data_IF_502244930427
#
_entry.id   IF_502244930427
#
_cell.length_a   1.000
_cell.length_b   1.000
_cell.length_c   1.000
_cell.angle_alpha   90.00
_cell.angle_beta   90.00
_cell.angle_gamma   90.00
#
_symmetry.space_group_name_H-M   'P 1'
#
loop_
_entity.id
_entity.type
_entity.pdbx_description
1 polymer ?
#
# COMPACT_ATOMS: atom_id res chain seq x y z
N UNK A 1 -18.61 21.21 15.02
CA UNK A 1 -19.20 20.70 13.66
C UNK A 1 -17.89 19.81 12.99
N UNK A 2 -18.07 18.55 13.23
CA UNK A 2 -17.00 17.72 13.30
C UNK A 2 -16.94 17.57 11.49
N UNK A 3 -15.57 17.81 10.67
CA UNK A 3 -16.03 17.32 8.74
C UNK A 3 -15.08 15.87 9.35
N UNK A 4 -16.55 15.28 8.49
CA UNK A 4 -15.79 13.48 8.18
C UNK A 4 -15.60 13.46 6.80
N UNK A 5 -14.54 12.98 6.76
CA UNK A 5 -14.06 12.22 5.41
C UNK A 5 -15.22 11.75 4.80
N UNK A 6 -15.71 12.44 3.62
CA UNK A 6 -16.96 11.46 2.97
C UNK A 6 -16.43 10.42 1.55
N UNK A 7 -16.97 9.80 1.53
CA UNK A 7 -16.52 8.18 0.55
C UNK A 7 -16.25 8.65 -0.79
N UNK A 8 -15.30 8.46 -1.63
CA UNK A 8 -15.01 8.48 -2.93
C UNK A 8 -15.93 9.68 -4.11
N UNK A 9 -15.86 10.45 -3.90
CA UNK A 9 -16.79 11.39 -4.84
C UNK A 9 -16.16 11.73 -5.90
N UNK A 10 -16.79 11.96 -7.04
CA UNK A 10 -16.39 12.55 -8.73
C UNK A 10 -16.65 13.70 -8.75
N UNK A 11 -16.05 14.59 -9.66
CA UNK A 11 -15.56 16.21 -9.86
C UNK A 11 -16.51 16.04 -11.04
N UNK A 12 -17.69 16.89 -11.21
CA UNK A 12 -18.87 16.70 -11.90
C UNK A 12 -18.31 17.87 -13.18
N UNK A 13 -17.92 19.11 -12.66
CA UNK A 13 -17.52 19.83 -13.45
C UNK A 13 -16.94 21.14 -12.48
N UNK A 14 -15.94 21.59 -13.52
CA UNK A 14 -14.97 23.15 -12.53
C UNK A 14 -15.84 23.97 -13.17
N UNK A 15 -16.46 24.88 -11.63
CA UNK A 15 -17.46 26.01 -11.92
C UNK A 15 -16.43 27.31 -11.73
N UNK A 16 -15.43 27.31 -11.17
CA UNK A 16 -14.13 28.33 -10.60
C UNK A 16 -13.01 27.68 -10.77
N UNK A 17 -11.90 29.01 -10.43
CA UNK A 17 -10.63 28.54 -10.62
C UNK A 17 -10.20 27.87 -9.13
N UNK A 18 -11.12 27.82 -8.37
CA UNK A 18 -10.90 27.11 -7.36
C UNK A 18 -12.03 26.55 -6.68
N UNK A 19 -13.00 26.23 -7.36
CA UNK A 19 -14.50 25.07 -6.31
C UNK A 19 -14.82 24.34 -7.76
N UNK A 20 -15.43 23.26 -7.33
CA UNK A 20 -15.99 22.02 -7.92
C UNK A 20 -17.09 21.86 -7.90
N UNK A 21 -18.03 21.48 -8.81
CA UNK A 21 -19.28 20.48 -8.26
C UNK A 21 -18.88 18.98 -8.32
N UNK A 22 -19.35 18.57 -6.92
CA UNK A 22 -18.80 17.01 -6.64
C UNK A 22 -20.46 16.57 -6.59
N UNK A 23 -20.59 14.78 -7.39
CA UNK A 23 -21.04 14.11 -6.80
C UNK A 23 -20.66 12.88 -6.23
N UNK A 24 -21.26 13.28 -4.95
CA UNK A 24 -21.44 12.64 -3.62
C UNK A 24 -21.89 10.95 -4.06
N UNK A 25 -21.34 9.79 -2.87
CA UNK A 25 -22.55 8.92 -3.47
C UNK A 25 -23.63 8.23 -3.36
N UNK A 26 -24.49 9.69 -2.50
CA UNK A 26 -25.68 9.81 -2.56
C UNK A 26 -26.75 10.10 -3.58
N UNK A 27 -25.95 10.27 -4.80
CA UNK A 27 -26.51 11.02 -5.72
C UNK A 27 -26.79 12.76 -5.45
N UNK A 28 -25.98 12.85 -4.72
CA UNK A 28 -26.23 14.39 -3.82
C UNK A 28 -25.07 15.20 -4.64
N UNK A 29 -25.53 16.71 -5.41
CA UNK A 29 -24.25 17.43 -6.19
C UNK A 29 -23.93 18.20 -4.88
N UNK A 30 -22.20 18.92 -4.62
CA UNK A 30 -22.66 19.91 -3.68
C UNK A 30 -21.08 20.71 -4.49
N UNK A 31 -21.17 22.11 -3.90
CA UNK A 31 -20.14 22.39 -4.17
C UNK A 31 -19.11 22.93 -3.22
N UNK A 32 -17.74 22.42 -3.93
CA UNK A 32 -16.92 22.50 -2.86
C UNK A 32 -15.53 22.46 -3.07
N UNK A 33 -15.05 23.47 -2.19
CA UNK A 33 -13.52 24.17 -2.94
C UNK A 33 -12.73 23.78 -2.90
N UNK A 34 -11.38 23.45 -3.84
CA UNK A 34 -10.37 22.48 -3.98
C UNK A 34 -9.27 22.28 -2.68
N UNK A 35 -9.10 23.35 -1.79
CA UNK A 35 -8.58 22.97 -0.87
C UNK A 35 -9.57 21.80 0.21
N UNK A 36 -10.90 21.07 0.14
CA UNK A 36 -11.54 20.39 0.74
C UNK A 36 -11.78 18.98 0.18
N UNK A 37 -11.00 19.01 -1.40
CA UNK A 37 -10.76 17.67 -2.44
C UNK A 37 -9.26 17.26 -1.57
N UNK A 38 -9.59 15.92 -2.07
CA UNK A 38 -7.99 15.06 -1.90
C UNK A 38 -7.88 14.07 -3.30
N UNK A 39 -6.91 14.02 -4.13
CA UNK A 39 -6.62 12.98 -5.20
C UNK A 39 -7.49 11.47 -4.32
N UNK A 40 -7.98 10.43 -4.69
CA UNK A 40 -7.57 9.04 -4.78
C UNK A 40 -6.90 8.56 -5.16
N UNK A 41 -5.74 8.64 -4.60
CA UNK A 41 -4.40 7.16 -5.02
C UNK A 41 -4.74 5.80 -4.71
N UNK A 42 -5.14 4.94 -5.43
CA UNK A 42 -5.31 4.12 -4.84
C UNK A 42 -3.99 3.37 -5.58
N UNK A 43 -3.17 2.94 -4.53
CA UNK A 43 -1.75 2.61 -4.97
C UNK A 43 -2.36 0.86 -4.49
N UNK A 44 -2.18 -0.13 -5.21
CA UNK A 44 -2.19 -1.61 -5.12
C UNK A 44 -1.63 -2.13 -3.53
N UNK A 45 -0.45 -1.54 -3.39
CA UNK A 45 0.47 -1.80 -1.98
C UNK A 45 0.47 -1.05 -0.99
N UNK A 46 -0.20 0.20 -0.93
CA UNK A 46 0.20 0.72 0.81
C UNK A 46 -0.55 0.41 1.69
N UNK A 47 -0.39 -0.33 2.39
CA UNK A 47 -0.31 -1.10 4.18
C UNK A 47 -0.43 0.49 4.53
N UNK A 48 -1.34 1.14 4.54
CA UNK A 48 -1.05 2.22 6.05
C UNK A 48 -2.64 2.02 7.26
N UNK A 49 -1.59 2.55 8.64
CA UNK A 49 -2.32 2.15 9.67
C UNK A 49 -3.29 3.11 9.62
N UNK A 50 -4.58 2.80 10.12
CA UNK A 50 -5.13 3.72 10.32
C UNK A 50 -5.90 3.51 11.79
N UNK A 51 -5.51 4.62 12.93
CA UNK A 51 -5.35 4.56 14.10
C UNK A 51 -6.67 4.97 14.80
N UNK A 52 -7.81 4.39 15.68
CA UNK A 52 -8.95 4.35 16.39
C UNK A 52 -9.20 6.11 16.54
N UNK A 53 -8.32 6.70 16.78
CA UNK A 53 -8.26 8.53 16.78
C UNK A 53 -8.69 8.93 15.81
N UNK A 54 -8.46 8.60 15.01
CA UNK A 54 -8.41 9.43 13.47
C UNK A 54 -9.64 9.29 12.78
N UNK A 55 -10.30 9.86 13.81
CA UNK A 55 -12.07 10.19 13.51
C UNK A 55 -12.16 10.78 12.62
N UNK A 56 -11.14 11.89 11.72
CA UNK A 56 -11.91 12.22 10.29
C UNK A 56 -12.04 11.44 9.46
N UNK A 57 -11.80 9.73 9.43
CA UNK A 57 -11.49 8.95 8.34
C UNK A 57 -13.32 8.33 8.31
N UNK A 58 -14.07 9.00 8.80
CA UNK A 58 -15.54 8.15 9.23
C UNK A 58 -15.25 6.47 9.79
N UNK A 59 -16.43 6.14 9.35
CA UNK A 59 -16.65 4.71 9.34
C UNK A 59 -15.43 3.54 9.16
N UNK A 60 -14.73 2.76 9.79
CA UNK A 60 -14.03 1.82 9.05
C UNK A 60 -15.04 0.80 8.68
N UNK A 61 -15.23 0.72 7.26
CA UNK A 61 -16.33 -0.74 7.30
C UNK A 61 -14.64 -1.71 6.73
N UNK A 62 -14.54 -2.85 7.52
CA UNK A 62 -13.74 -3.48 7.08
C UNK A 62 -13.84 -4.76 5.90
N UNK A 63 -13.10 -4.33 4.72
CA UNK A 63 -13.07 -5.16 3.69
C UNK A 63 -13.44 -6.88 3.67
N UNK A 64 -14.68 -7.78 3.40
CA UNK A 64 -14.08 -8.86 3.56
C UNK A 64 -13.21 -9.62 3.70
N UNK A 65 -12.26 -10.25 4.51
CA UNK A 65 -11.15 -11.08 4.54
C UNK A 65 -11.38 -11.98 2.97
N UNK A 66 -11.46 -11.13 1.73
CA UNK A 66 -10.83 -12.45 0.50
C UNK A 66 -9.86 -12.97 1.08
N UNK A 67 -9.10 -14.27 0.86
CA UNK A 67 -8.53 -15.11 1.22
C UNK A 67 -7.44 -14.56 0.15
N UNK A 68 -6.66 -13.13 0.54
CA UNK A 68 -5.68 -12.90 -0.26
C UNK A 68 -4.41 -13.88 -0.11
N UNK A 69 -4.84 -15.18 -0.84
CA UNK A 69 -3.05 -15.49 -1.60
C UNK A 69 -2.09 -14.57 -1.83
N UNK A 70 -1.28 -14.49 -0.92
CA UNK A 70 -0.18 -13.14 -1.13
C UNK A 70 0.13 -13.35 -2.44
N UNK A 71 -0.38 -12.30 -3.31
CA UNK A 71 0.33 -12.11 -4.24
C UNK A 71 1.69 -11.33 -4.78
N UNK A 72 2.34 -11.68 -3.58
CA UNK A 72 3.86 -11.77 -3.15
C UNK A 72 3.82 -12.79 -3.89
N UNK A 73 4.49 -13.79 -5.09
CA UNK A 73 4.97 -14.85 -5.57
C UNK A 73 5.99 -14.96 -4.41
N UNK A 74 5.38 -16.35 -3.71
CA UNK A 74 6.47 -17.22 -2.08
C UNK A 74 6.98 -17.87 -3.61
N UNK A 75 8.29 -17.36 -3.51
CA UNK A 75 9.37 -17.96 -4.27
C UNK A 75 10.01 -19.31 -3.43
N UNK A 76 8.86 -20.13 -3.32
CA UNK A 76 9.25 -21.58 -3.19
C UNK A 76 10.51 -21.93 -3.94
N UNK A 77 11.53 -23.04 -3.11
CA UNK A 77 12.71 -23.80 -3.92
C UNK A 77 12.23 -24.33 -5.17
N UNK A 78 11.28 -24.45 -5.45
CA UNK A 78 10.73 -25.12 -6.61
C UNK A 78 10.98 -23.71 -7.67
N UNK A 79 10.35 -22.54 -7.33
CA UNK A 79 10.50 -21.51 -8.43
C UNK A 79 12.12 -21.12 -8.53
N UNK A 80 12.72 -21.65 -7.55
CA UNK A 80 14.18 -20.85 -7.85
C UNK A 80 15.13 -22.19 -8.32
N UNK A 81 14.80 -22.58 -9.42
CA UNK A 81 15.26 -24.12 -10.15
C UNK A 81 16.57 -23.31 -11.02
N UNK A 82 17.92 -23.59 -10.19
CA UNK A 82 19.09 -23.23 -10.73
C UNK A 82 19.75 -24.68 -11.09
N UNK A 83 19.57 -25.44 -11.80
CA UNK A 83 20.15 -26.92 -12.38
C UNK A 83 20.35 -26.42 -14.01
N UNK A 84 19.71 -25.18 -14.48
CA UNK A 84 20.67 -24.71 -15.61
C UNK A 84 21.78 -24.05 -15.70
N UNK A 85 22.21 -23.75 -14.31
CA UNK A 85 23.28 -22.96 -14.38
C UNK A 85 24.70 -23.99 -13.69
N UNK A 86 26.06 -23.69 -14.21
CA UNK A 86 27.16 -24.54 -14.08
C UNK A 86 27.37 -23.83 -12.36
N UNK A 87 28.58 -24.77 -11.93
CA UNK A 87 29.22 -23.50 -10.69
C UNK A 87 29.60 -22.24 -11.06
N UNK A 88 30.74 -22.21 -11.74
CA UNK A 88 31.07 -20.95 -11.89
C UNK A 88 29.99 -19.60 -11.94
N UNK A 89 28.84 -19.48 -12.73
CA UNK A 89 27.89 -19.05 -13.01
C UNK A 89 26.74 -18.63 -11.17
N UNK A 90 26.49 -19.87 -11.03
CA UNK A 90 25.99 -19.80 -9.62
C UNK A 90 26.62 -18.78 -8.10
N UNK A 91 28.61 -19.37 -8.56
CA UNK A 91 29.40 -18.64 -7.81
C UNK A 91 29.14 -17.10 -8.08
N UNK A 92 29.63 -16.50 -9.10
CA UNK A 92 29.45 -15.59 -9.44
C UNK A 92 28.01 -14.48 -9.05
N UNK A 93 26.76 -15.37 -9.61
CA UNK A 93 25.61 -14.40 -9.67
C UNK A 93 25.46 -14.28 -7.97
N UNK A 94 26.08 -15.53 -6.98
CA UNK A 94 25.85 -15.28 -5.43
C UNK A 94 26.43 -14.15 -5.42
N UNK A 95 27.91 -13.59 -5.71
CA UNK A 95 28.96 -12.82 -4.70
C UNK A 95 28.04 -10.97 -6.02
N UNK A 96 27.55 -11.19 -6.96
CA UNK A 96 27.13 -10.11 -7.37
C UNK A 96 25.56 -9.67 -6.42
N UNK A 97 25.04 -10.42 -5.96
CA UNK A 97 23.62 -10.89 -4.75
C UNK A 97 23.98 -9.88 -3.53
N UNK A 98 25.19 -10.62 -3.18
CA UNK A 98 25.77 -10.39 -1.44
C UNK A 98 25.90 -8.79 -1.78
N UNK A 99 26.89 -8.50 -2.69
CA UNK A 99 27.34 -7.06 -3.15
C UNK A 99 26.49 -5.91 -3.15
N UNK A 100 25.24 -6.33 -4.10
CA UNK A 100 23.79 -5.55 -3.80
C UNK A 100 23.28 -5.65 -2.81
N UNK A 101 23.44 -6.53 -1.88
CA UNK A 101 22.25 -6.67 -0.94
C UNK A 101 23.49 -6.26 0.47
N UNK A 102 24.55 -6.20 0.18
CA UNK A 102 25.34 -5.98 1.46
C UNK A 102 24.77 -4.98 2.96
N UNK A 103 23.78 -4.23 2.56
CA UNK A 103 22.97 -3.08 3.84
C UNK A 103 22.04 -4.17 4.54
N UNK A 104 21.71 -5.40 4.10
CA UNK A 104 21.10 -6.22 4.52
C UNK A 104 21.86 -7.73 5.15
N UNK A 105 22.67 -7.92 4.04
CA UNK A 105 23.44 -9.55 4.39
C UNK A 105 24.88 -8.98 5.47
N UNK A 106 25.64 -7.50 5.75
CA UNK A 106 26.26 -7.08 6.70
C UNK A 106 25.86 -6.72 8.06
N UNK A 107 24.59 -6.73 8.11
CA UNK A 107 23.81 -6.35 9.88
C UNK A 107 24.06 -7.54 10.05
N UNK A 108 24.46 -7.47 11.54
CA UNK A 108 24.46 -8.81 12.24
C UNK A 108 23.02 -9.02 12.91
N UNK A 109 22.78 -10.00 12.56
CA UNK A 109 21.14 -10.38 12.76
C UNK A 109 20.92 -10.39 14.51
N UNK A 110 20.25 -9.35 14.90
CA UNK A 110 20.00 -9.28 16.66
C UNK A 110 18.82 -10.28 16.70
N UNK A 111 19.17 -11.12 17.52
CA UNK A 111 18.09 -12.25 18.19
C UNK A 111 17.24 -11.39 18.82
N UNK A 112 16.33 -11.17 18.60
CA UNK A 112 14.82 -10.66 19.28
C UNK A 112 14.12 -11.76 19.79
N UNK A 113 13.93 -11.75 21.01
CA UNK A 113 13.24 -12.45 21.78
C UNK A 113 11.47 -12.16 21.15
N UNK A 114 10.82 -13.22 21.28
CA UNK A 114 9.39 -13.19 20.60
C UNK A 114 8.80 -13.34 21.97
N UNK A 115 7.91 -12.29 22.04
CA UNK A 115 7.48 -12.28 23.65
C UNK A 115 6.03 -13.10 23.08
N UNK A 116 5.87 -13.84 24.09
CA UNK A 116 4.81 -14.57 24.23
C UNK A 116 3.46 -13.71 24.85
N UNK A 117 2.52 -13.92 23.91
CA UNK A 117 1.52 -12.50 23.78
C UNK A 117 0.26 -13.14 24.63
#
# INVERSE_FOLDING_TARGET
MYTRWTSPCTIVEKRSEHSYSVQMPVNSVKHIHVNKIRKLNIQTNNIRVIYKTDIDFGDIENTPATKHTPTGKTYTKEYLNSSHLNSYQKQAIIIDLLIKNQAITSKNSKITKVGEH
#
